data_IF_054411383017
#
_entry.id   IF_054411383017
#
_cell.length_a   1.000
_cell.length_b   1.000
_cell.length_c   1.000
_cell.angle_alpha   90.00
_cell.angle_beta   90.00
_cell.angle_gamma   90.00
#
_symmetry.space_group_name_H-M   'P 1'
#
loop_
_entity.id
_entity.type
_entity.pdbx_description
1 polymer ?
#
# COMPACT_ATOMS: atom_id res chain seq x y z
N UNK A 1 8.73 -24.20 -39.11
CA UNK A 1 10.14 -23.74 -38.84
C UNK A 1 9.86 -22.52 -38.53
N UNK A 2 9.23 -21.45 -39.34
CA UNK A 2 9.30 -20.31 -38.89
C UNK A 2 8.66 -19.50 -37.11
N UNK A 3 7.30 -20.45 -36.82
CA UNK A 3 7.04 -20.68 -35.44
C UNK A 3 7.74 -21.23 -34.10
N UNK A 4 8.51 -22.42 -34.73
CA UNK A 4 9.40 -22.77 -33.67
C UNK A 4 10.58 -21.94 -33.18
N UNK A 5 11.19 -21.09 -34.68
CA UNK A 5 12.25 -20.26 -34.23
C UNK A 5 11.43 -18.57 -33.34
N UNK A 6 10.18 -17.94 -33.92
CA UNK A 6 9.98 -17.21 -32.90
C UNK A 6 9.48 -17.10 -31.08
N UNK A 7 9.26 -18.76 -31.02
CA UNK A 7 9.32 -19.57 -29.54
C UNK A 7 10.36 -19.59 -29.10
N UNK A 8 11.06 -19.97 -29.43
CA UNK A 8 12.90 -20.14 -29.45
C UNK A 8 13.37 -18.28 -28.81
N UNK A 9 12.50 -17.31 -29.36
CA UNK A 9 13.46 -16.35 -29.09
C UNK A 9 12.58 -15.62 -28.25
N UNK A 10 11.08 -15.85 -28.28
CA UNK A 10 10.34 -15.25 -27.04
C UNK A 10 11.02 -15.50 -25.58
N UNK A 11 11.15 -17.31 -25.41
CA UNK A 11 11.39 -18.38 -24.58
C UNK A 11 12.77 -17.46 -23.98
N UNK A 12 13.84 -17.59 -25.14
CA UNK A 12 15.20 -16.84 -24.83
C UNK A 12 15.26 -15.19 -23.87
N UNK A 13 14.39 -14.35 -24.94
CA UNK A 13 14.48 -13.02 -23.76
C UNK A 13 13.56 -12.98 -22.20
N UNK A 14 13.12 -14.14 -22.28
CA UNK A 14 12.30 -14.48 -20.94
C UNK A 14 13.60 -14.74 -19.84
N UNK A 15 14.51 -16.00 -20.00
CA UNK A 15 15.48 -16.26 -19.21
C UNK A 15 16.61 -15.17 -19.37
N UNK A 16 16.70 -13.79 -20.24
CA UNK A 16 17.78 -13.29 -19.82
C UNK A 16 18.03 -12.10 -19.04
N UNK A 17 16.27 -12.06 -18.61
CA UNK A 17 16.67 -10.58 -17.81
C UNK A 17 16.65 -10.80 -16.26
N UNK A 18 17.68 -10.39 -15.95
CA UNK A 18 17.94 -10.53 -14.24
C UNK A 18 17.58 -9.24 -13.81
N UNK A 19 16.32 -9.36 -12.96
CA UNK A 19 15.86 -8.25 -11.84
C UNK A 19 16.76 -8.14 -11.01
N UNK A 20 17.43 -6.87 -10.93
CA UNK A 20 18.95 -6.53 -9.65
C UNK A 20 17.29 -6.23 -8.49
N UNK A 21 16.89 -6.79 -7.57
CA UNK A 21 16.35 -6.30 -6.33
C UNK A 21 17.47 -5.31 -5.62
N UNK A 22 17.00 -3.57 -5.47
CA UNK A 22 17.88 -2.62 -4.81
C UNK A 22 17.28 -2.88 -3.72
N UNK A 23 18.71 -2.64 -2.64
CA UNK A 23 18.43 -2.28 -1.10
C UNK A 23 18.17 -0.78 -1.20
N UNK A 24 17.13 -0.19 -0.84
CA UNK A 24 17.43 1.15 -0.18
C UNK A 24 17.83 1.55 1.53
N UNK A 25 18.67 2.32 1.61
CA UNK A 25 18.62 2.95 2.50
C UNK A 25 17.63 4.02 2.70
N UNK A 26 16.50 3.54 3.82
CA UNK A 26 15.38 3.82 4.44
C UNK A 26 15.58 5.06 5.36
N UNK A 27 16.31 5.41 6.06
CA UNK A 27 17.00 5.63 7.53
C UNK A 27 16.35 6.81 7.36
N UNK A 28 15.58 7.66 8.32
CA UNK A 28 15.63 8.49 8.30
C UNK A 28 16.58 9.41 9.11
N UNK A 29 17.02 10.66 8.47
CA UNK A 29 18.38 11.68 9.18
C UNK A 29 17.85 12.63 8.49
N UNK A 30 18.22 13.83 9.48
CA UNK A 30 18.18 15.38 8.73
C UNK A 30 19.48 15.71 8.75
N UNK A 31 20.16 15.98 7.37
CA UNK A 31 21.19 16.49 7.39
C UNK A 31 21.63 18.17 7.85
N UNK A 32 22.13 18.81 8.15
CA UNK A 32 22.49 20.10 8.57
C UNK A 32 22.89 20.73 7.21
N UNK A 33 22.58 21.98 6.90
CA UNK A 33 22.85 23.03 6.02
C UNK A 33 22.01 22.21 4.30
N UNK A 34 21.96 21.47 4.51
CA UNK A 34 20.88 21.19 3.36
C UNK A 34 19.21 21.04 3.24
N UNK A 35 18.15 21.26 2.74
CA UNK A 35 16.96 20.89 2.75
C UNK A 35 16.79 19.59 3.11
N UNK A 36 15.79 19.64 4.16
CA UNK A 36 15.01 18.43 4.59
C UNK A 36 13.75 18.28 4.38
N UNK A 37 13.20 17.12 3.58
CA UNK A 37 12.26 16.71 3.19
C UNK A 37 11.34 15.62 3.69
N UNK A 38 10.37 15.92 4.67
CA UNK A 38 9.66 15.44 5.74
C UNK A 38 8.29 14.39 4.52
N UNK A 39 8.45 13.33 4.05
CA UNK A 39 7.58 12.61 3.76
C UNK A 39 6.62 12.10 4.46
N UNK A 40 5.37 12.63 4.77
CA UNK A 40 4.39 11.87 5.47
C UNK A 40 3.05 11.00 5.21
N UNK A 41 3.40 10.12 5.09
CA UNK A 41 2.11 9.74 4.40
C UNK A 41 0.80 9.10 5.26
N UNK A 42 -0.25 9.38 4.60
CA UNK A 42 -1.37 8.99 5.44
C UNK A 42 -2.61 8.66 4.34
N UNK A 43 -3.59 8.01 4.56
CA UNK A 43 -4.84 8.12 3.98
C UNK A 43 -6.06 9.06 4.63
N UNK A 44 -6.74 9.65 3.92
CA UNK A 44 -7.75 9.97 4.77
C UNK A 44 -9.39 9.37 4.35
N UNK A 45 -9.22 9.17 5.08
CA UNK A 45 -11.04 7.83 5.56
C UNK A 45 -11.76 9.10 5.67
N UNK A 46 -12.83 9.27 5.12
CA UNK A 46 -14.05 9.74 5.35
C UNK A 46 -14.78 8.87 5.97
N UNK A 47 -15.83 9.48 7.08
CA UNK A 47 -16.71 8.75 8.69
C UNK A 47 -17.78 9.04 8.02
N UNK A 48 -18.17 8.37 6.53
CA UNK A 48 -19.42 9.21 5.80
C UNK A 48 -19.49 10.32 5.19
N UNK A 49 -19.57 10.42 3.44
CA UNK A 49 -19.49 11.60 2.75
C UNK A 49 -20.67 11.04 1.56
N UNK A 50 -19.92 10.47 0.56
CA UNK A 50 -20.32 9.61 -0.63
C UNK A 50 -21.41 7.96 -0.17
N UNK A 51 -20.99 7.31 0.57
CA UNK A 51 -20.93 5.97 1.11
C UNK A 51 -21.06 6.05 2.48
N UNK A 52 -22.00 4.93 3.00
CA UNK A 52 -22.04 4.84 4.38
C UNK A 52 -20.95 4.17 5.03
N UNK A 53 -20.56 4.73 6.40
CA UNK A 53 -19.34 4.62 7.17
C UNK A 53 -18.86 2.98 6.84
N UNK A 54 -19.87 1.84 6.93
CA UNK A 54 -19.55 0.24 6.51
C UNK A 54 -19.26 0.31 5.31
N UNK A 55 -19.87 1.02 4.24
CA UNK A 55 -19.45 0.82 2.89
C UNK A 55 -18.56 1.24 2.49
N UNK A 56 -17.51 2.37 3.00
CA UNK A 56 -16.17 2.90 3.24
C UNK A 56 -15.30 1.31 3.74
N UNK A 57 -15.67 1.04 4.70
CA UNK A 57 -15.06 0.07 5.55
C UNK A 57 -14.72 -1.07 4.80
N UNK A 58 -15.78 -1.68 4.31
CA UNK A 58 -15.90 -3.19 3.79
C UNK A 58 -15.54 -2.88 2.47
N UNK A 59 -15.86 -2.08 1.83
CA UNK A 59 -15.17 -1.91 0.14
C UNK A 59 -16.56 -2.25 -0.50
N UNK A 60 -18.02 -1.72 0.13
CA UNK A 60 -19.10 -1.61 -0.35
C UNK A 60 -19.26 -0.84 -1.50
N UNK A 61 -20.56 -0.60 -2.58
CA UNK A 61 -20.64 0.08 -3.36
C UNK A 61 -19.97 0.68 -4.18
N UNK A 62 -18.50 -0.11 -4.71
CA UNK A 62 -17.46 0.62 -5.07
C UNK A 62 -18.32 0.92 -6.33
N UNK A 63 -19.36 1.13 -7.47
CA UNK A 63 -19.85 2.11 -8.28
C UNK A 63 -19.69 3.38 -8.21
N UNK A 64 -20.44 3.37 -7.17
CA UNK A 64 -20.03 5.23 -6.74
C UNK A 64 -18.93 6.13 -6.49
N UNK A 65 -17.90 4.72 -5.36
CA UNK A 65 -16.42 5.87 -4.87
C UNK A 65 -16.15 4.16 -4.70
N UNK A 66 -14.80 3.95 -5.44
CA UNK A 66 -14.39 2.91 -5.14
C UNK A 66 -12.94 3.25 -3.93
N UNK A 67 -13.45 2.79 -2.74
CA UNK A 67 -12.50 2.73 -1.31
C UNK A 67 -12.87 1.77 -0.62
N UNK A 68 -12.30 1.15 0.35
CA UNK A 68 -11.82 0.35 1.21
C UNK A 68 -10.65 0.77 2.38
N UNK A 69 -11.59 0.77 3.56
CA UNK A 69 -10.46 1.23 4.51
C UNK A 69 -9.90 -0.39 5.33
N UNK A 70 -10.33 -1.19 4.88
CA UNK A 70 -9.97 -2.74 5.69
C UNK A 70 -8.53 -2.44 4.79
N UNK A 71 -8.73 -2.84 3.25
CA UNK A 71 -7.55 -2.89 2.62
C UNK A 71 -6.35 -2.19 2.75
N UNK A 72 -6.95 -0.71 3.03
CA UNK A 72 -5.91 0.07 3.41
C UNK A 72 -5.09 -0.15 4.57
N UNK A 73 -5.87 -0.18 6.08
CA UNK A 73 -4.95 -0.59 7.06
C UNK A 73 -4.57 -2.23 6.85
N UNK A 74 -5.01 -3.23 6.10
CA UNK A 74 -4.35 -4.65 5.96
C UNK A 74 -2.78 -4.52 4.94
N UNK A 75 -2.98 -3.55 3.95
CA UNK A 75 -1.77 -3.42 3.25
C UNK A 75 -0.42 -2.23 4.06
N UNK A 76 -1.40 -0.85 4.36
CA UNK A 76 -0.33 -0.41 5.66
C UNK A 76 0.62 -1.37 6.70
N UNK A 77 -0.24 -1.91 7.35
CA UNK A 77 0.17 -3.31 8.19
C UNK A 77 1.21 -3.80 8.01
N UNK A 78 1.41 -4.35 6.96
CA UNK A 78 2.10 -5.16 6.13
C UNK A 78 3.36 -4.43 5.79
N UNK A 79 2.71 -3.75 4.83
CA UNK A 79 4.17 -2.68 4.33
C UNK A 79 5.29 -2.16 5.61
N UNK A 80 4.67 -1.91 6.69
CA UNK A 80 5.34 -1.06 8.14
C UNK A 80 5.82 -2.19 8.57
N UNK A 81 5.30 -3.92 8.75
CA UNK A 81 6.11 -4.70 9.04
C UNK A 81 7.52 -5.18 8.61
N UNK A 82 7.31 -4.78 7.05
CA UNK A 82 8.48 -5.40 6.28
C UNK A 82 9.54 -4.49 6.79
N UNK A 83 9.52 -3.30 6.96
CA UNK A 83 10.70 -1.78 7.17
C UNK A 83 10.15 -0.98 8.64
N UNK A 84 10.96 -1.19 9.22
CA UNK A 84 10.72 -0.39 10.55
C UNK A 84 10.91 0.89 10.45
N UNK A 85 11.49 1.85 9.33
CA UNK A 85 11.85 3.24 9.16
C UNK A 85 10.61 3.68 7.82
N UNK A 86 9.80 2.96 7.83
CA UNK A 86 8.41 3.30 7.44
C UNK A 86 7.43 4.20 8.60
N UNK A 87 6.77 5.04 7.99
CA UNK A 87 5.95 5.71 8.74
C UNK A 87 4.56 5.87 8.01
N UNK A 88 3.71 5.88 9.07
CA UNK A 88 2.18 6.39 8.44
C UNK A 88 1.22 7.00 9.51
N UNK A 89 0.59 8.07 9.04
CA UNK A 89 -0.62 8.25 10.35
C UNK A 89 -1.51 8.27 9.71
N UNK A 90 -2.83 7.90 11.09
CA UNK A 90 -4.08 7.43 10.94
C UNK A 90 -4.72 8.68 11.82
N UNK A 91 -5.81 8.73 11.18
CA UNK A 91 -6.46 9.78 12.04
C UNK A 91 -7.70 9.55 12.84
N UNK A 92 -8.60 8.60 11.67
CA UNK A 92 -9.73 8.72 11.79
C UNK A 92 -10.01 7.37 13.26
N UNK A 93 -9.60 7.00 14.29
CA UNK A 93 -9.45 6.03 15.26
C UNK A 93 -10.85 5.47 15.70
N UNK A 94 -11.51 7.05 15.95
CA UNK A 94 -12.69 6.20 16.65
C UNK A 94 -13.81 5.50 16.23
N UNK A 95 -13.93 5.18 14.61
CA UNK A 95 -14.79 4.42 14.02
C UNK A 95 -14.41 3.12 13.31
N UNK A 96 -13.19 3.66 12.16
CA UNK A 96 -12.52 2.78 11.18
C UNK A 96 -11.53 1.71 12.41
N UNK A 97 -10.41 2.36 12.87
CA UNK A 97 -10.02 1.93 14.08
C UNK A 97 -9.93 0.84 14.89
N UNK A 98 -11.31 1.28 15.67
CA UNK A 98 -12.18 0.50 17.10
C UNK A 98 -12.31 -0.68 16.31
N UNK A 99 -13.60 -0.61 15.26
CA UNK A 99 -14.13 -1.58 13.90
C UNK A 99 -13.17 -2.55 13.75
N UNK A 100 -11.83 -1.91 13.19
CA UNK A 100 -10.51 -3.00 13.13
C UNK A 100 -10.12 -3.69 13.78
N UNK A 101 -9.89 -3.43 15.26
CA UNK A 101 -9.07 -4.26 16.20
C UNK A 101 -10.58 -4.53 16.80
N UNK A 102 -11.57 -4.39 17.19
CA UNK A 102 -12.73 -5.18 17.29
C UNK A 102 -12.84 -6.86 16.58
N UNK A 103 -12.62 -6.16 15.08
CA UNK A 103 -12.58 -7.38 14.40
C UNK A 103 -11.44 -8.11 14.17
N UNK A 104 -10.38 -8.44 14.18
CA UNK A 104 -9.02 -8.79 14.67
C UNK A 104 -8.91 -9.78 15.76
N UNK A 105 -9.94 -9.32 16.83
CA UNK A 105 -9.89 -9.66 18.78
C UNK A 105 -10.94 -11.07 18.20
N UNK A 106 -11.24 -11.35 17.20
CA UNK A 106 -11.93 -12.55 17.13
C UNK A 106 -11.56 -13.84 15.92
#
# INVERSE_FOLDING_TARGET
MAIEVVFVFFFASIFCAESKYMVYNTTQRVVPEKINVHLVPHSHDDVGWLKTVDQYYFGGNNSIRGACVQNVLDSVISALLDDKNRKFIYVEMARFLFNYYKFCLF
#
